data_IF_926597746175
#
_entry.id   IF_926597746175
#
_cell.length_a   1.000
_cell.length_b   1.000
_cell.length_c   1.000
_cell.angle_alpha   90.00
_cell.angle_beta   90.00
_cell.angle_gamma   90.00
#
_symmetry.space_group_name_H-M   'P 1'
#
loop_
_entity.id
_entity.type
_entity.pdbx_description
1 polymer ?
#
# COMPACT_ATOMS: atom_id res chain seq x y z
N UNK A 1 12.03 5.07 -40.02
CA UNK A 1 12.53 5.61 -38.90
C UNK A 1 11.78 6.33 -38.12
N UNK A 2 11.61 7.70 -38.67
CA UNK A 2 10.49 8.65 -37.30
C UNK A 2 8.99 8.09 -36.99
N UNK A 3 8.48 7.14 -37.48
CA UNK A 3 7.33 6.46 -37.02
C UNK A 3 7.42 5.71 -35.91
N UNK A 4 8.80 4.82 -36.19
CA UNK A 4 8.68 3.82 -34.85
C UNK A 4 9.91 4.41 -33.59
N UNK A 5 9.96 5.96 -34.06
CA UNK A 5 10.20 6.70 -32.62
C UNK A 5 8.85 7.34 -32.47
N UNK A 6 7.96 7.39 -32.90
CA UNK A 6 6.37 8.34 -32.44
C UNK A 6 5.79 7.03 -31.40
N UNK A 7 6.18 5.95 -32.06
CA UNK A 7 5.70 4.59 -31.42
C UNK A 7 6.25 4.38 -30.27
N UNK A 8 7.74 4.72 -30.13
CA UNK A 8 8.49 4.72 -28.90
C UNK A 8 8.14 5.66 -27.91
N UNK A 9 7.93 7.08 -28.03
CA UNK A 9 7.58 7.90 -27.72
C UNK A 9 6.32 7.63 -26.65
N UNK A 10 5.45 7.14 -27.47
CA UNK A 10 3.62 6.82 -27.40
C UNK A 10 3.93 5.51 -26.18
N UNK A 11 4.66 4.87 -26.46
CA UNK A 11 4.62 3.40 -25.56
C UNK A 11 5.01 4.00 -24.46
N UNK A 12 6.04 5.07 -24.23
CA UNK A 12 7.15 5.77 -22.87
C UNK A 12 5.99 6.83 -22.11
N UNK A 13 4.99 7.23 -23.22
CA UNK A 13 4.05 8.20 -22.45
C UNK A 13 3.05 7.45 -21.53
N UNK A 14 2.83 6.36 -22.06
CA UNK A 14 1.36 4.87 -21.53
C UNK A 14 2.26 4.40 -20.16
N UNK A 15 3.24 4.28 -20.33
CA UNK A 15 4.34 3.86 -18.98
C UNK A 15 4.22 4.38 -18.25
N UNK A 16 4.68 5.89 -18.62
CA UNK A 16 3.83 7.06 -17.19
C UNK A 16 2.80 7.45 -16.52
N UNK A 17 1.85 7.23 -17.63
CA UNK A 17 0.42 7.19 -16.65
C UNK A 17 -0.01 6.23 -15.91
N UNK A 18 0.77 4.91 -16.49
CA UNK A 18 1.01 3.54 -14.96
C UNK A 18 1.48 3.65 -13.78
N UNK A 19 2.52 5.10 -14.09
CA UNK A 19 3.11 5.07 -12.11
C UNK A 19 1.78 4.99 -11.19
N UNK A 20 1.42 3.84 -10.62
CA UNK A 20 0.73 3.60 -9.46
C UNK A 20 1.43 4.30 -8.51
N UNK A 21 1.01 5.26 -7.92
CA UNK A 21 1.63 5.69 -6.72
C UNK A 21 0.99 4.88 -5.59
N UNK A 22 1.36 3.83 -5.10
CA UNK A 22 1.03 3.00 -4.47
C UNK A 22 1.36 3.43 -3.44
N UNK A 23 0.24 3.89 -2.07
CA UNK A 23 0.55 4.30 -0.57
C UNK A 23 1.44 3.34 0.28
N UNK A 24 2.45 3.61 0.87
CA UNK A 24 3.18 3.14 2.05
C UNK A 24 2.26 1.81 2.29
N UNK A 25 2.79 0.47 2.64
CA UNK A 25 2.18 -0.60 3.59
C UNK A 25 1.50 0.06 5.20
N UNK A 26 1.84 1.58 5.46
CA UNK A 26 0.86 1.70 6.56
C UNK A 26 -0.40 2.57 6.02
N UNK A 27 0.12 3.11 5.06
CA UNK A 27 -0.95 4.06 4.26
C UNK A 27 -2.61 2.83 3.84
N UNK A 28 -1.62 2.32 3.18
CA UNK A 28 -2.80 0.80 2.92
C UNK A 28 -3.77 0.32 3.72
N UNK A 29 -2.68 0.02 4.87
CA UNK A 29 -2.82 -0.71 6.29
C UNK A 29 -4.27 0.15 6.87
N UNK A 30 -4.42 1.45 6.98
CA UNK A 30 -5.01 2.44 7.42
C UNK A 30 -6.29 2.27 7.14
N UNK A 31 -6.03 2.01 5.59
CA UNK A 31 -7.43 2.47 4.82
C UNK A 31 -8.12 1.10 4.80
N UNK A 32 -7.23 0.36 4.78
CA UNK A 32 -8.73 -1.23 5.51
C UNK A 32 -9.06 -1.19 6.65
N UNK A 33 -8.37 -0.50 8.03
CA UNK A 33 -8.89 -0.38 9.29
C UNK A 33 -9.96 0.54 9.00
N UNK A 34 -10.02 1.90 8.46
CA UNK A 34 -11.33 2.34 7.97
C UNK A 34 -12.45 1.68 8.18
N UNK A 35 -12.42 1.10 7.25
CA UNK A 35 -12.94 -0.20 6.31
C UNK A 35 -13.73 -1.26 7.40
N UNK A 36 -13.12 -0.76 8.32
CA UNK A 36 -12.69 -2.23 9.47
C UNK A 36 -12.68 -3.96 8.41
N UNK A 37 -11.76 -3.65 7.31
CA UNK A 37 -11.56 -5.14 7.20
C UNK A 37 -9.67 -5.35 7.39
N UNK A 38 -10.28 -5.73 8.97
CA UNK A 38 -8.77 -6.02 9.99
C UNK A 38 -8.06 -7.05 9.26
N UNK A 39 -8.39 -7.76 8.81
CA UNK A 39 -7.54 -8.95 8.25
C UNK A 39 -6.79 -8.33 7.00
N UNK A 40 -7.10 -7.42 6.07
CA UNK A 40 -5.89 -6.61 5.28
C UNK A 40 -5.38 -5.70 5.91
N UNK A 41 -6.22 -5.12 6.87
CA UNK A 41 -5.07 -3.99 7.50
C UNK A 41 -3.72 -4.86 8.40
N UNK A 42 -4.57 -5.71 9.06
CA UNK A 42 -3.40 -6.52 9.59
C UNK A 42 -2.25 -7.23 8.73
N UNK A 43 -2.58 -7.69 7.51
CA UNK A 43 -1.62 -7.47 6.71
C UNK A 43 -0.66 -6.47 6.46
N UNK A 44 -1.07 -5.65 5.92
CA UNK A 44 -0.45 -4.65 5.36
C UNK A 44 0.36 -3.90 6.89
N UNK A 45 -0.18 -3.58 8.09
CA UNK A 45 0.79 -2.87 9.20
C UNK A 45 1.75 -3.74 9.75
N UNK A 46 1.70 -5.34 9.52
CA UNK A 46 2.90 -6.13 9.31
C UNK A 46 3.92 -5.89 8.32
N UNK A 47 3.67 -5.55 7.07
CA UNK A 47 4.67 -5.64 5.69
C UNK A 47 5.16 -4.36 6.50
N UNK A 48 4.43 -2.80 6.45
CA UNK A 48 4.87 -1.78 7.41
C UNK A 48 6.01 -1.67 8.28
N UNK A 49 5.99 -2.71 9.13
CA UNK A 49 6.76 -2.63 10.14
C UNK A 49 8.07 -3.65 10.01
N UNK A 50 7.66 -4.81 9.18
CA UNK A 50 9.05 -5.08 8.41
C UNK A 50 10.44 -4.70 7.27
N UNK A 51 9.58 -3.32 6.82
CA UNK A 51 9.50 -3.03 5.49
C UNK A 51 10.62 -1.34 6.44
N UNK A 52 10.17 -1.08 7.72
CA UNK A 52 10.55 0.08 8.12
C UNK A 52 10.74 0.42 9.86
N UNK A 53 10.16 -0.46 10.31
CA UNK A 53 9.64 -0.45 12.15
C UNK A 53 9.24 0.27 12.28
N UNK A 54 7.84 1.00 11.69
CA UNK A 54 7.14 1.91 11.44
C UNK A 54 6.24 2.04 13.29
N UNK A 55 6.39 2.55 13.78
CA UNK A 55 5.82 2.72 15.17
C UNK A 55 4.15 2.86 15.08
N UNK A 56 3.63 3.73 14.32
CA UNK A 56 2.36 4.11 14.07
C UNK A 56 2.02 2.38 13.60
N UNK A 57 2.85 1.42 13.01
CA UNK A 57 2.15 0.47 12.38
C UNK A 57 1.72 -0.87 13.96
N UNK A 58 2.72 -0.71 14.61
CA UNK A 58 2.50 -1.62 15.72
C UNK A 58 1.24 -0.89 16.24
N UNK A 59 1.37 0.44 16.47
CA UNK A 59 -0.20 0.43 17.11
C UNK A 59 -1.20 0.31 17.02
N UNK A 60 -1.65 0.28 15.70
CA UNK A 60 -2.58 -0.03 15.08
C UNK A 60 -2.87 -1.59 14.74
N UNK A 61 -1.64 -2.77 14.65
CA UNK A 61 -1.98 -3.89 15.58
C UNK A 61 -2.11 -4.17 16.17
N UNK A 62 -1.93 -3.20 17.45
CA UNK A 62 -2.71 -3.77 19.13
C UNK A 62 -3.99 -3.59 18.53
N UNK A 63 -4.44 -2.55 18.28
CA UNK A 63 -5.89 -1.88 18.33
C UNK A 63 -6.67 -2.77 17.40
N UNK A 64 -6.10 -3.72 16.37
CA UNK A 64 -6.92 -4.75 15.81
C UNK A 64 -7.32 -5.76 16.35
N UNK A 65 -6.07 -6.29 17.72
CA UNK A 65 -6.22 -7.33 18.45
C UNK A 65 -7.40 -7.11 19.37
N UNK A 66 -7.35 -5.62 19.58
CA UNK A 66 -8.32 -5.23 20.95
C UNK A 66 -10.03 -4.99 20.10
N UNK A 67 -10.08 -4.69 18.94
CA UNK A 67 -11.19 -4.82 18.20
C UNK A 67 -11.48 -6.26 18.03
N UNK A 68 -10.90 -7.34 17.83
CA UNK A 68 -11.58 -8.81 17.19
C UNK A 68 -11.39 -9.73 18.85
N UNK A 69 -10.96 -8.95 19.92
CA UNK A 69 -11.27 -9.66 21.27
C UNK A 69 -10.55 -10.99 21.35
N UNK A 70 -8.94 -10.71 20.98
CA UNK A 70 -8.07 -11.17 20.69
C UNK A 70 -7.42 -11.37 22.32
N UNK A 71 -7.66 -11.13 23.32
CA UNK A 71 -7.13 -10.79 24.67
C UNK A 71 -7.54 -11.35 26.01
#
# INVERSE_FOLDING_TARGET
MKKNLLYASFLLFIMSLAVDVHAGYFEQGSRYYVYRNYARAREMFLKAVEASNDGNAYYFLGEIEKNEKNF
#
